data_IF_777154659719
#
_entry.id   IF_777154659719
#
_cell.length_a   1.000
_cell.length_b   1.000
_cell.length_c   1.000
_cell.angle_alpha   90.00
_cell.angle_beta   90.00
_cell.angle_gamma   90.00
#
_symmetry.space_group_name_H-M   'P 1'
#
loop_
_entity.id
_entity.type
_entity.pdbx_description
1 polymer ?
#
# COMPACT_ATOMS: atom_id res chain seq x y z
N UNK A 1 15.14 8.44 -16.07
CA UNK A 1 14.41 8.79 -16.15
C UNK A 1 13.80 6.67 -16.09
N UNK A 2 12.64 6.13 -15.52
CA UNK A 2 12.92 4.65 -16.00
C UNK A 2 11.76 4.74 -16.82
N UNK A 3 12.49 3.57 -17.68
CA UNK A 3 11.99 3.33 -18.76
C UNK A 3 11.81 1.91 -18.92
N UNK A 4 11.26 1.16 -19.20
CA UNK A 4 10.68 -0.23 -19.46
C UNK A 4 9.35 -0.63 -19.94
N UNK A 5 9.80 -1.48 -20.99
CA UNK A 5 8.61 -2.27 -22.05
C UNK A 5 7.67 -2.86 -20.99
N UNK A 6 6.06 -2.86 -20.98
CA UNK A 6 5.80 -3.44 -20.58
C UNK A 6 5.32 -4.98 -21.63
N UNK A 7 6.05 -6.34 -21.02
CA UNK A 7 6.27 -7.25 -22.01
C UNK A 7 5.49 -8.53 -21.66
N UNK A 8 4.60 -8.41 -20.49
CA UNK A 8 4.18 -9.81 -20.33
C UNK A 8 2.89 -9.15 -19.06
N UNK A 9 1.78 -10.26 -19.16
CA UNK A 9 0.47 -10.28 -18.23
C UNK A 9 0.78 -10.02 -16.69
N UNK A 10 2.11 -10.74 -16.39
CA UNK A 10 2.23 -10.25 -14.96
C UNK A 10 2.48 -8.85 -15.14
N UNK A 11 3.39 -7.93 -15.43
CA UNK A 11 3.89 -6.84 -15.26
C UNK A 11 2.72 -6.02 -15.69
N UNK A 12 2.01 -6.08 -16.93
CA UNK A 12 0.74 -5.38 -16.99
C UNK A 12 -0.06 -5.30 -16.05
N UNK A 13 -0.65 -6.34 -15.70
CA UNK A 13 -1.35 -6.63 -14.71
C UNK A 13 -0.87 -5.61 -13.02
N UNK A 14 0.06 -6.07 -12.71
CA UNK A 14 0.86 -5.47 -11.55
C UNK A 14 0.98 -3.91 -11.89
N UNK A 15 1.36 -3.32 -12.97
CA UNK A 15 1.37 -1.71 -13.25
C UNK A 15 -0.20 -1.29 -12.51
N UNK A 16 -1.04 -1.72 -13.66
CA UNK A 16 -2.35 -1.31 -13.61
C UNK A 16 -2.89 -1.56 -11.95
N UNK A 17 -2.36 -2.44 -11.36
CA UNK A 17 -3.13 -2.35 -9.90
C UNK A 17 -2.18 -1.51 -8.89
N UNK A 18 -0.91 -1.23 -9.08
CA UNK A 18 -0.16 0.05 -8.67
C UNK A 18 -0.47 1.23 -8.95
N UNK A 19 -1.54 1.10 -10.23
CA UNK A 19 -1.43 2.85 -10.90
C UNK A 19 -2.62 3.43 -10.27
N UNK A 20 -3.77 2.58 -10.46
CA UNK A 20 -5.60 2.42 -10.23
C UNK A 20 -5.24 2.83 -8.55
N UNK A 21 -4.81 2.26 -7.65
CA UNK A 21 -4.85 2.62 -6.45
C UNK A 21 -4.15 3.66 -6.17
N UNK A 22 -2.93 4.08 -6.97
CA UNK A 22 -2.23 6.06 -6.49
C UNK A 22 -3.29 7.04 -6.85
N UNK A 23 -4.55 6.25 -8.02
CA UNK A 23 -5.31 7.35 -8.68
C UNK A 23 -6.34 7.52 -7.29
N UNK A 24 -6.82 5.85 -6.65
CA UNK A 24 -8.19 6.33 -6.16
C UNK A 24 -7.71 6.69 -4.76
N UNK A 25 -6.84 6.60 -4.31
CA UNK A 25 -6.04 7.60 -2.89
C UNK A 25 -5.78 8.73 -3.52
N UNK A 26 -5.49 9.20 -4.56
CA UNK A 26 -5.76 10.75 -4.63
C UNK A 26 -7.03 11.56 -4.31
N UNK A 27 -7.79 10.92 -5.34
CA UNK A 27 -8.96 11.22 -5.12
C UNK A 27 -9.82 11.45 -4.11
N UNK A 28 -9.48 10.44 -3.15
CA UNK A 28 -10.58 10.22 -1.81
C UNK A 28 -9.26 11.36 -1.15
N UNK A 29 -8.12 11.45 -1.15
CA UNK A 29 -7.65 12.42 -0.04
C UNK A 29 -7.44 13.91 -0.54
N UNK A 30 -7.93 14.20 -2.24
CA UNK A 30 -8.76 15.47 -2.45
C UNK A 30 -10.11 15.69 -2.12
N UNK A 31 -10.83 14.84 -2.53
CA UNK A 31 -12.33 14.87 -1.92
C UNK A 31 -12.08 15.14 -0.63
N UNK A 32 -11.76 15.00 0.46
CA UNK A 32 -11.29 14.94 2.02
C UNK A 32 -10.55 16.43 2.49
N UNK A 33 -9.79 16.78 1.11
CA UNK A 33 -9.14 17.92 1.11
C UNK A 33 -9.88 19.12 1.30
N UNK A 34 -11.05 18.86 -0.02
CA UNK A 34 -11.95 19.63 -0.54
C UNK A 34 -13.13 20.20 1.00
N UNK A 35 -13.18 19.13 1.29
CA UNK A 35 -14.82 19.05 2.50
C UNK A 35 -13.87 19.63 3.80
N UNK A 36 -12.88 19.74 3.94
CA UNK A 36 -11.86 20.68 5.20
C UNK A 36 -11.87 21.91 4.56
N UNK A 37 -11.33 22.44 3.47
CA UNK A 37 -11.25 23.46 2.71
C UNK A 37 -12.52 24.48 2.68
N UNK A 38 -13.83 24.08 2.45
CA UNK A 38 -15.39 24.28 2.23
C UNK A 38 -15.46 24.50 3.72
N UNK A 39 -14.97 23.86 4.90
CA UNK A 39 -15.74 23.88 6.54
C UNK A 39 -15.18 24.98 6.87
N UNK A 40 -13.80 25.32 6.50
CA UNK A 40 -12.76 26.58 7.01
C UNK A 40 -13.50 27.48 6.39
N UNK A 41 -13.34 27.82 4.65
CA UNK A 41 -14.10 28.64 4.07
C UNK A 41 -15.53 29.25 4.58
N UNK A 42 -16.44 28.28 5.43
CA UNK A 42 -17.52 28.76 5.92
C UNK A 42 -17.66 29.01 7.35
N UNK A 43 -16.85 28.63 7.88
CA UNK A 43 -16.37 28.71 9.36
C UNK A 43 -15.41 29.44 10.14
N UNK A 44 -14.53 29.33 8.60
CA UNK A 44 -13.16 30.17 9.80
C UNK A 44 -13.01 31.87 9.55
N UNK A 45 -14.33 32.03 9.46
CA UNK A 45 -14.04 33.88 9.77
C UNK A 45 -13.92 34.23 11.06
N UNK A 46 -13.98 33.68 12.18
CA UNK A 46 -14.55 33.80 13.76
C UNK A 46 -13.41 32.65 14.64
N UNK A 47 -12.34 32.33 13.90
CA UNK A 47 -10.87 31.79 14.72
C UNK A 47 -9.93 31.78 14.13
N UNK A 48 -8.91 31.77 15.01
CA UNK A 48 -7.50 32.33 14.20
C UNK A 48 -6.62 30.98 14.38
N UNK A 49 -5.91 30.90 13.17
CA UNK A 49 -5.20 29.57 12.64
C UNK A 49 -4.19 28.74 14.13
N UNK A 50 -3.92 29.90 14.42
CA UNK A 50 -3.25 29.30 15.86
C UNK A 50 -4.04 28.56 16.91
N UNK A 51 -5.39 28.85 16.99
CA UNK A 51 -6.48 28.35 18.02
C UNK A 51 -6.67 26.72 17.15
N UNK A 52 -7.06 27.02 15.79
CA UNK A 52 -7.45 26.09 15.38
C UNK A 52 -6.44 24.64 15.24
N UNK A 53 -4.60 25.15 15.49
CA UNK A 53 -3.72 24.33 14.74
C UNK A 53 -3.76 23.59 16.50
N UNK A 54 -3.68 24.20 17.16
CA UNK A 54 -3.50 24.00 18.56
C UNK A 54 -4.79 22.91 19.06
N UNK A 55 -5.93 23.27 18.73
CA UNK A 55 -6.75 21.78 18.88
C UNK A 55 -6.92 20.78 18.12
N UNK A 56 -6.10 20.96 16.78
CA UNK A 56 -6.13 20.10 16.03
C UNK A 56 -4.84 18.47 17.16
N UNK A 57 -3.68 19.92 17.31
CA UNK A 57 -2.76 19.09 17.92
C UNK A 57 -2.90 18.31 18.78
N UNK A 58 -3.67 18.92 19.73
CA UNK A 58 -3.46 18.17 21.37
C UNK A 58 -5.44 17.20 20.85
N UNK A 59 -6.14 17.30 19.75
CA UNK A 59 -7.18 16.10 19.46
C UNK A 59 -5.95 14.99 18.65
N UNK A 60 -5.42 15.32 17.97
CA UNK A 60 -3.93 14.38 17.28
C UNK A 60 -3.16 13.55 18.31
N UNK A 61 -3.12 14.34 19.40
CA UNK A 61 -2.22 13.62 20.84
C UNK A 61 -3.20 13.13 21.60
N UNK A 62 -4.50 13.28 21.40
CA UNK A 62 -5.35 12.09 21.92
C UNK A 62 -5.84 10.95 21.54
N UNK A 63 -5.81 11.25 19.89
CA UNK A 63 -6.40 9.84 19.22
C UNK A 63 -5.07 8.86 18.80
N UNK A 64 -3.74 9.73 19.39
CA UNK A 64 -2.32 9.13 19.48
C UNK A 64 -2.71 7.71 20.29
N UNK A 65 -2.74 8.53 21.64
CA UNK A 65 -2.62 7.62 23.16
C UNK A 65 -3.75 6.75 23.31
N UNK A 66 -5.11 7.04 22.84
CA UNK A 66 -6.15 6.05 22.82
C UNK A 66 -5.85 4.94 21.60
N UNK A 67 -5.11 5.24 20.02
CA UNK A 67 -4.72 4.09 19.13
C UNK A 67 -3.59 3.47 19.67
N UNK A 68 -2.70 3.67 20.71
CA UNK A 68 -1.42 3.07 21.18
C UNK A 68 -2.15 2.61 22.52
N UNK A 69 -3.26 2.61 23.23
CA UNK A 69 -3.80 1.97 24.35
C UNK A 69 -4.48 0.78 23.59
N UNK A 70 -5.60 1.14 22.38
CA UNK A 70 -6.40 0.06 21.56
C UNK A 70 -5.32 -0.71 21.38
N UNK A 71 -4.02 -0.44 20.83
CA UNK A 71 -2.73 -1.55 20.12
C UNK A 71 -2.54 -2.53 21.10
N UNK A 72 -1.96 -2.00 22.29
CA UNK A 72 -1.42 -2.65 22.63
C UNK A 72 -2.44 -3.67 23.73
N UNK A 73 -4.38 -3.27 23.61
CA UNK A 73 -5.11 -4.09 24.32
C UNK A 73 -5.11 -5.42 23.01
N UNK A 74 -5.09 -5.09 21.97
CA UNK A 74 -5.26 -6.20 21.08
C UNK A 74 -4.07 -6.82 20.70
N UNK A 75 -2.89 -6.78 20.93
CA UNK A 75 -1.38 -7.45 20.97
C UNK A 75 -1.78 -8.72 22.26
N UNK A 76 -2.99 -8.61 23.39
CA UNK A 76 -3.22 -9.54 24.01
C UNK A 76 -4.21 -10.20 23.61
N UNK A 77 -5.00 -10.23 22.82
CA UNK A 77 -6.31 -10.83 22.59
C UNK A 77 -6.00 -12.04 21.78
N UNK A 78 -6.77 -12.54 21.74
CA UNK A 78 -7.10 -14.12 20.38
C UNK A 78 -6.61 -13.33 19.36
N UNK A 79 -6.17 -13.97 18.18
CA UNK A 79 -5.81 -13.69 16.54
C UNK A 79 -7.43 -14.30 16.34
N UNK A 80 -7.99 -15.43 16.54
CA UNK A 80 -9.04 -16.03 16.56
C UNK A 80 -11.05 -15.25 16.74
N UNK A 81 -9.67 -14.16 17.24
CA UNK A 81 -10.91 -13.08 17.78
C UNK A 81 -10.99 -11.77 17.12
N UNK A 82 -10.15 -11.41 16.92
CA UNK A 82 -9.60 -9.66 16.51
C UNK A 82 -9.41 -10.20 14.71
N UNK A 83 -7.87 -11.15 14.84
CA UNK A 83 -7.95 -10.86 12.99
C UNK A 83 -7.07 -10.20 12.41
N UNK A 84 -6.18 -10.64 11.44
CA UNK A 84 -5.59 -9.46 10.77
C UNK A 84 -6.75 -8.54 9.74
N UNK A 85 -5.95 -7.36 9.42
CA UNK A 85 -5.08 -6.68 9.95
C UNK A 85 -4.77 -6.49 10.64
N UNK A 86 -6.33 -6.06 12.00
CA UNK A 86 -6.18 -5.38 12.92
C UNK A 86 -5.57 -5.62 14.06
N UNK A 87 -4.74 -6.85 14.44
CA UNK A 87 -4.10 -6.96 15.88
C UNK A 87 -2.84 -6.55 15.60
N UNK A 88 -2.34 -6.32 14.08
CA UNK A 88 -1.22 -5.50 13.90
C UNK A 88 -1.04 -4.61 13.46
N UNK A 89 -2.17 -3.93 13.72
CA UNK A 89 -2.91 -2.15 12.81
C UNK A 89 -1.12 -1.15 13.61
N UNK A 90 -1.37 -0.13 12.30
CA UNK A 90 -0.18 0.51 12.56
C UNK A 90 -0.55 2.44 12.91
N UNK A 91 -1.99 2.13 13.15
CA UNK A 91 -2.87 3.48 13.00
C UNK A 91 -2.39 4.19 14.40
N UNK A 92 -2.12 4.06 15.58
CA UNK A 92 -0.88 4.64 16.33
C UNK A 92 0.40 5.31 15.42
N UNK A 93 1.20 4.43 14.87
CA UNK A 93 2.51 4.94 14.23
C UNK A 93 2.16 6.03 13.28
N UNK A 94 1.35 6.04 12.83
CA UNK A 94 1.25 7.21 11.70
C UNK A 94 -0.05 8.31 12.32
N UNK A 95 -0.50 8.38 13.15
CA UNK A 95 -1.04 8.90 14.41
C UNK A 95 0.26 10.00 14.94
N UNK A 96 1.33 8.88 15.23
CA UNK A 96 2.43 9.75 15.80
C UNK A 96 3.08 10.90 15.04
N UNK A 97 3.10 10.42 13.70
CA UNK A 97 3.80 10.79 12.47
C UNK A 97 3.02 11.96 11.94
N UNK A 98 1.77 11.97 11.90
CA UNK A 98 1.04 12.81 11.63
C UNK A 98 1.28 13.92 12.65
N UNK A 99 1.07 13.90 14.24
CA UNK A 99 1.03 14.55 15.20
C UNK A 99 2.35 15.69 14.99
N UNK A 100 3.76 14.43 14.65
CA UNK A 100 5.00 15.13 14.99
C UNK A 100 4.83 16.14 13.66
N UNK A 101 4.38 15.90 12.39
CA UNK A 101 4.55 16.86 11.53
C UNK A 101 3.56 18.02 11.97
N UNK A 102 2.62 17.73 12.55
CA UNK A 102 1.59 19.02 13.10
C UNK A 102 1.55 20.13 14.15
N UNK A 103 3.02 19.51 14.57
CA UNK A 103 3.49 20.34 15.42
C UNK A 103 4.93 20.85 15.08
N UNK A 104 5.36 20.72 13.92
CA UNK A 104 6.28 21.11 13.13
C UNK A 104 5.62 21.81 12.63
N UNK A 105 4.60 22.01 11.81
CA UNK A 105 4.08 23.33 11.28
C UNK A 105 3.50 24.41 12.54
N UNK A 106 3.34 24.32 13.30
CA UNK A 106 2.95 25.49 14.51
C UNK A 106 1.59 25.69 14.03
N UNK A 107 1.07 27.23 13.56
CA UNK A 107 0.06 27.45 13.50
C UNK A 107 -0.03 27.41 11.69
N UNK A 108 0.75 27.18 10.80
CA UNK A 108 0.56 26.68 9.46
C UNK A 108 -0.23 25.75 8.66
N UNK A 109 -0.45 25.05 9.51
CA UNK A 109 -1.00 23.57 9.44
C UNK A 109 -1.92 23.34 8.56
N UNK A 110 -2.96 24.40 8.62
CA UNK A 110 -4.50 24.37 7.88
C UNK A 110 -4.10 25.27 6.69
N UNK A 111 -3.23 26.02 7.01
CA UNK A 111 -2.77 26.75 5.46
C UNK A 111 -1.91 25.86 4.37
N UNK A 112 -1.14 25.04 4.84
CA UNK A 112 -0.84 23.54 3.94
C UNK A 112 -1.78 22.62 3.37
N UNK A 113 -2.87 22.29 4.39
CA UNK A 113 -3.88 21.68 4.08
C UNK A 113 -4.52 22.47 2.85
N UNK A 114 -5.16 24.14 2.90
CA UNK A 114 -5.61 24.58 1.69
C UNK A 114 -4.99 24.76 0.43
N UNK A 115 -3.74 24.64 1.05
CA UNK A 115 -2.36 24.95 -0.45
C UNK A 115 -1.76 22.93 -1.23
N UNK A 116 -2.95 21.92 -0.63
CA UNK A 116 -2.78 21.12 -0.78
C UNK A 116 -1.59 19.96 -1.00
N UNK A 117 -1.17 20.23 0.48
CA UNK A 117 0.38 20.25 1.13
C UNK A 117 0.21 19.84 2.39
N UNK A 118 0.33 18.29 2.24
CA UNK A 118 0.25 17.20 3.25
C UNK A 118 1.30 16.97 4.22
N UNK A 119 1.36 15.63 4.76
CA UNK A 119 2.69 14.88 5.31
C UNK A 119 4.24 15.41 4.68
N UNK A 120 4.89 15.49 5.28
CA UNK A 120 6.05 16.13 4.88
C UNK A 120 6.07 17.46 3.77
N UNK A 121 5.27 18.01 3.95
CA UNK A 121 4.93 19.58 2.84
C UNK A 121 4.95 19.10 1.59
N UNK A 122 4.54 17.63 1.23
CA UNK A 122 4.08 17.17 -0.26
C UNK A 122 2.72 17.36 -1.11
N UNK A 123 2.55 17.58 -1.94
CA UNK A 123 1.48 17.44 -2.65
C UNK A 123 0.92 15.98 -3.37
N UNK A 124 0.48 15.99 -3.28
CA UNK A 124 -1.10 14.43 -4.05
C UNK A 124 -0.90 14.17 -4.78
N UNK A 125 0.34 14.87 -6.04
CA UNK A 125 0.32 14.97 -7.32
C UNK A 125 1.11 13.55 -7.73
N UNK A 126 0.31 12.76 -9.24
CA UNK A 126 0.75 11.52 -9.39
C UNK A 126 1.54 11.76 -10.81
N UNK A 127 2.43 11.52 -11.12
CA UNK A 127 3.73 11.51 -12.35
C UNK A 127 2.76 10.64 -13.51
N UNK A 128 2.14 11.20 -14.11
CA UNK A 128 1.42 10.12 -15.22
C UNK A 128 2.29 9.50 -15.85
N UNK A 129 3.60 9.50 -16.08
CA UNK A 129 4.72 9.09 -17.25
C UNK A 129 5.54 8.06 -16.27
N UNK A 130 5.81 8.00 -14.72
CA UNK A 130 6.48 7.19 -14.28
C UNK A 130 5.59 6.65 -12.82
N UNK A 131 6.02 5.32 -12.42
CA UNK A 131 5.92 4.63 -11.29
C UNK A 131 6.49 5.11 -10.25
N UNK A 132 6.05 5.34 -9.01
CA UNK A 132 6.67 5.76 -7.47
C UNK A 132 7.69 4.50 -7.70
N UNK A 133 8.97 5.48 -7.01
CA UNK A 133 10.43 4.56 -6.60
C UNK A 133 10.39 4.14 -5.23
N UNK A 134 10.04 2.74 -4.69
CA UNK A 134 10.08 2.57 -3.13
C UNK A 134 11.53 3.12 -2.62
N UNK A 135 10.66 3.19 -1.51
CA UNK A 135 12.29 3.50 -0.77
C UNK A 135 13.27 5.00 -1.26
N UNK A 136 12.18 5.78 -1.79
CA UNK A 136 12.54 7.04 -2.32
C UNK A 136 12.98 7.96 -1.03
N UNK A 137 13.62 9.03 -1.33
CA UNK A 137 13.31 10.16 -0.01
C UNK A 137 11.96 10.51 -0.02
N UNK A 138 11.47 10.24 1.03
CA UNK A 138 10.64 10.85 1.84
C UNK A 138 9.77 12.35 1.85
N UNK A 139 10.97 13.37 1.80
CA UNK A 139 10.51 14.61 1.48
C UNK A 139 10.95 15.16 -0.12
N UNK A 140 11.09 13.98 -0.91
CA UNK A 140 10.85 14.54 -2.22
C UNK A 140 9.94 13.62 -3.25
N UNK A 141 9.33 12.27 -2.59
CA UNK A 141 8.59 11.47 -3.31
C UNK A 141 6.79 11.33 -2.00
N UNK A 142 6.02 11.39 -2.55
CA UNK A 142 4.65 11.06 -2.18
C UNK A 142 4.41 9.98 -2.03
N UNK A 143 4.61 9.10 -3.49
CA UNK A 143 4.19 7.75 -3.49
C UNK A 143 5.16 7.03 -3.00
N UNK A 144 6.12 6.98 -3.17
CA UNK A 144 7.01 6.09 -2.90
C UNK A 144 7.31 5.55 -1.62
N UNK A 145 6.59 6.07 -0.46
CA UNK A 145 7.11 5.87 0.74
C UNK A 145 5.48 6.43 1.29
N UNK A 146 5.83 6.06 2.75
CA UNK A 146 4.54 6.02 3.53
C UNK A 146 3.58 7.61 3.83
N UNK A 147 4.35 8.94 3.13
CA UNK A 147 3.33 9.85 2.88
C UNK A 147 2.19 9.62 2.39
N UNK A 148 1.73 8.89 1.52
CA UNK A 148 0.69 8.39 1.18
C UNK A 148 -0.52 7.76 2.52
N UNK A 149 0.12 6.97 3.04
CA UNK A 149 -0.54 7.03 4.09
C UNK A 149 -0.65 7.63 5.21
N UNK A 150 -0.13 8.36 6.02
CA UNK A 150 0.29 9.54 6.71
C UNK A 150 -0.20 10.36 6.90
N UNK A 151 -0.82 10.87 5.55
CA UNK A 151 -1.43 11.98 4.94
C UNK A 151 -3.11 11.64 5.01
N UNK A 152 -3.13 10.43 4.46
CA UNK A 152 -4.67 9.97 4.81
C UNK A 152 -4.94 9.79 6.20
N UNK A 153 -4.08 9.57 7.07
CA UNK A 153 -4.75 9.81 8.59
C UNK A 153 -4.57 10.83 9.18
N UNK A 154 -3.98 12.19 8.81
CA UNK A 154 -3.51 13.21 9.07
C UNK A 154 -4.76 13.90 8.30
N UNK A 155 -5.17 13.77 7.31
CA UNK A 155 -6.88 14.31 6.61
C UNK A 155 -7.97 13.95 7.65
N UNK A 156 -7.86 12.95 7.29
CA UNK A 156 -9.36 12.07 8.23
C UNK A 156 -9.64 12.73 9.65
N UNK A 157 -8.28 12.84 10.85
CA UNK A 157 -8.28 13.34 12.15
C UNK A 157 -8.36 15.09 11.98
N UNK A 158 -8.27 15.79 11.13
CA UNK A 158 -8.85 16.98 10.82
C UNK A 158 -10.11 17.38 10.10
N UNK A 159 -10.74 16.39 9.75
CA UNK A 159 -11.93 16.23 9.23
C UNK A 159 -13.05 15.77 10.67
N UNK A 160 -12.67 14.71 11.30
CA UNK A 160 -12.90 14.62 12.42
C UNK A 160 -12.57 15.32 13.50
N UNK A 161 -11.94 16.28 13.32
CA UNK A 161 -12.08 17.42 14.47
C UNK A 161 -12.67 18.77 14.52
N UNK A 162 -12.72 18.54 12.99
CA UNK A 162 -13.50 19.60 12.05
C UNK A 162 -15.33 19.42 12.18
N UNK A 163 -15.28 18.41 12.78
CA UNK A 163 -16.99 17.70 12.58
C UNK A 163 -17.34 17.46 11.54
N UNK A 164 -16.44 17.31 10.44
CA UNK A 164 -17.52 16.74 9.43
C UNK A 164 -17.39 15.88 8.95
N UNK A 165 -18.55 15.48 8.08
CA UNK A 165 -19.31 14.09 7.94
C UNK A 165 -18.14 12.98 6.85
N UNK A 166 -18.02 12.01 7.27
CA UNK A 166 -16.85 10.99 7.23
C UNK A 166 -17.14 10.75 5.76
N UNK A 167 -15.83 11.36 4.78
CA UNK A 167 -15.46 10.80 3.59
C UNK A 167 -15.37 9.58 3.41
N UNK A 168 -15.76 8.71 2.13
CA UNK A 168 -14.80 7.57 2.18
C UNK A 168 -13.46 7.44 1.65
N UNK A 169 -12.53 7.30 2.27
CA UNK A 169 -11.37 7.54 1.49
C UNK A 169 -10.58 5.89 1.06
N UNK A 170 -11.54 6.16 -0.22
CA UNK A 170 -10.84 4.44 -0.79
C UNK A 170 -9.45 4.15 -1.50
N UNK A 171 -9.38 2.99 -1.33
CA UNK A 171 -8.51 2.59 -1.40
C UNK A 171 -6.46 3.07 -0.41
N UNK A 172 -7.27 4.40 0.15
CA UNK A 172 -6.65 4.69 1.17
C UNK A 172 -7.00 4.53 2.49
N UNK A 173 -7.65 4.24 3.22
CA UNK A 173 -8.61 3.34 3.75
C UNK A 173 -9.78 2.43 3.97
N UNK A 174 -9.64 1.40 5.09
CA UNK A 174 -10.62 0.05 4.29
C UNK A 174 -10.79 -0.10 6.47
N UNK A 175 -12.50 -0.33 6.16
CA UNK A 175 -12.85 -0.97 7.62
C UNK A 175 -12.84 -2.23 7.43
N UNK A 176 -12.09 -2.74 8.32
CA UNK A 176 -11.99 -4.20 8.66
C UNK A 176 -13.32 -4.42 9.92
N UNK A 177 -13.26 -5.33 9.88
CA UNK A 177 -14.59 -6.37 10.97
C UNK A 177 -13.25 -6.96 11.30
N UNK A 178 -13.43 -7.45 12.85
CA UNK A 178 -13.20 -8.41 13.50
C UNK A 178 -13.60 -10.19 12.62
N UNK A 179 -12.07 -10.88 13.14
CA UNK A 179 -12.07 -12.21 12.81
C UNK A 179 -13.65 -12.71 13.30
N UNK A 180 -13.99 -12.68 14.37
CA UNK A 180 -15.19 -13.01 14.86
C UNK A 180 -15.99 -12.42 15.07
N UNK A 181 -17.22 -12.36 14.42
CA UNK A 181 -18.23 -11.38 14.62
C UNK A 181 -18.82 -10.93 15.86
N UNK A 182 -18.78 -12.32 16.92
CA UNK A 182 -19.21 -12.14 18.21
C UNK A 182 -18.17 -11.44 18.96
N UNK A 183 -17.02 -11.27 18.85
CA UNK A 183 -16.10 -10.43 19.52
C UNK A 183 -16.29 -9.05 19.67
N UNK A 184 -16.32 -8.15 20.18
CA UNK A 184 -16.86 -6.87 20.55
C UNK A 184 -15.63 -6.03 21.39
N UNK A 185 -15.12 -4.77 20.94
CA UNK A 185 -14.09 -4.24 21.82
C UNK A 185 -15.26 -3.42 23.23
N UNK A 186 -14.10 -3.56 24.08
CA UNK A 186 -14.48 -2.68 25.68
C UNK A 186 -15.24 -1.60 25.09
N UNK A 187 -16.00 -0.77 25.71
CA UNK A 187 -16.47 0.75 25.19
C UNK A 187 -15.66 1.44 26.07
N UNK A 188 -14.83 1.81 26.66
CA UNK A 188 -14.15 2.19 27.48
C UNK A 188 -13.04 2.86 26.93
N UNK A 189 -12.39 1.43 26.40
CA UNK A 189 -11.21 1.62 24.84
C UNK A 189 -11.36 2.36 23.66
N UNK A 190 -12.95 2.99 23.31
CA UNK A 190 -13.83 3.74 21.93
C UNK A 190 -14.14 4.99 22.78
N UNK A 191 -13.67 6.09 22.93
CA UNK A 191 -14.10 6.98 23.63
C UNK A 191 -14.77 7.58 21.97
N UNK A 192 -16.05 8.35 22.58
CA UNK A 192 -16.79 8.97 21.43
C UNK A 192 -16.49 10.40 20.67
N UNK A 193 -14.91 10.56 20.60
CA UNK A 193 -14.89 11.65 19.56
C UNK A 193 -13.40 10.63 18.44
N UNK A 194 -13.56 9.60 19.28
CA UNK A 194 -12.29 8.68 18.55
C UNK A 194 -13.34 7.59 17.26
N UNK A 195 -12.91 7.93 16.10
CA UNK A 195 -13.51 6.83 14.57
C UNK A 195 -12.81 6.02 14.36
N UNK A 196 -11.79 5.76 14.83
CA UNK A 196 -11.02 4.92 13.90
C UNK A 196 -11.29 3.70 14.33
N UNK A 197 -11.91 3.51 15.72
CA UNK A 197 -12.74 1.93 16.10
C UNK A 197 -13.62 1.99 16.70
N UNK A 198 -14.21 0.90 16.31
CA UNK A 198 -16.02 0.39 16.33
C UNK A 198 -15.91 -0.73 17.48
N UNK A 199 -17.11 -0.88 17.53
CA UNK A 199 -17.33 -2.26 18.66
C UNK A 199 -16.99 -3.47 18.02
N UNK A 200 -16.81 -3.53 16.63
CA UNK A 200 -17.30 -4.58 15.83
C UNK A 200 -16.07 -4.26 14.51
N UNK A 201 -14.92 -3.39 14.88
CA UNK A 201 -13.83 -3.60 13.88
C UNK A 201 -13.15 -2.25 14.03
N UNK A 202 -11.80 -1.99 13.34
CA UNK A 202 -11.28 -0.77 13.06
C UNK A 202 -11.10 -0.02 11.70
N UNK A 203 -10.92 1.38 11.53
CA UNK A 203 -10.89 1.49 10.12
C UNK A 203 -9.65 1.75 10.18
N UNK A 204 -8.40 1.21 9.15
CA UNK A 204 -7.14 1.10 9.55
C UNK A 204 -6.72 1.79 7.46
N UNK A 205 -5.53 2.64 7.86
CA UNK A 205 -5.01 3.39 7.03
C UNK A 205 -3.97 3.07 6.36
N UNK A 206 -3.36 3.08 5.10
CA UNK A 206 -2.92 2.76 3.95
C UNK A 206 -2.79 1.12 3.73
N UNK A 207 -4.02 0.64 2.96
CA UNK A 207 -4.09 -0.46 2.38
C UNK A 207 -3.03 -1.18 2.61
N UNK A 208 -1.99 -0.69 2.17
CA UNK A 208 -0.80 -1.41 2.23
C UNK A 208 0.27 -1.93 2.93
N UNK A 209 -0.62 -1.32 4.53
CA UNK A 209 0.48 -1.67 5.39
C UNK A 209 0.64 -2.45 6.55
N UNK A 210 -0.60 -3.61 6.54
CA UNK A 210 -0.67 -4.33 7.57
C UNK A 210 0.03 -5.65 6.97
N UNK A 211 1.16 -6.27 7.87
CA UNK A 211 2.01 -7.37 7.60
C UNK A 211 1.63 -8.48 8.73
N UNK A 212 0.99 -8.57 8.88
CA UNK A 212 1.05 -9.71 10.57
C UNK A 212 1.20 -11.11 10.10
N UNK A 213 0.16 -11.40 9.07
CA UNK A 213 0.55 -12.98 8.23
C UNK A 213 2.10 -13.39 8.28
N UNK A 214 2.89 -12.31 8.56
CA UNK A 214 4.66 -12.49 8.80
C UNK A 214 4.64 -12.82 10.02
N UNK A 215 4.01 -12.94 11.32
CA UNK A 215 4.34 -13.57 12.94
C UNK A 215 3.81 -15.05 12.78
N UNK A 216 3.10 -15.48 11.85
CA UNK A 216 3.22 -17.15 12.32
C UNK A 216 4.00 -17.70 11.58
N UNK A 217 4.12 -19.38 11.81
CA UNK A 217 4.63 -20.04 11.40
C UNK A 217 4.33 -20.46 9.49
N UNK A 218 2.78 -20.31 9.94
CA UNK A 218 2.85 -20.73 8.08
C UNK A 218 1.99 -18.64 7.40
N UNK A 219 3.15 -18.93 6.94
CA UNK A 219 2.92 -17.35 6.17
C UNK A 219 2.44 -17.18 5.02
N UNK A 220 0.96 -16.66 4.74
CA UNK A 220 0.59 -16.49 2.90
C UNK A 220 1.91 -15.98 2.75
N UNK A 221 2.45 -16.26 1.07
CA UNK A 221 2.77 -15.98 0.44
C UNK A 221 2.33 -14.75 -0.03
N UNK A 222 0.96 -15.04 -0.45
CA UNK A 222 0.19 -14.25 -1.47
C UNK A 222 -0.74 -13.65 -0.37
N UNK A 223 -0.58 -13.51 1.07
CA UNK A 223 -1.61 -13.42 1.82
C UNK A 223 -2.66 -11.98 1.63
N UNK A 224 -3.72 -11.76 2.84
CA UNK A 224 -5.10 -11.36 2.35
C UNK A 224 -5.11 -9.70 2.27
N UNK A 225 -3.56 -9.11 2.51
CA UNK A 225 -3.70 -7.88 2.41
C UNK A 225 -2.93 -7.50 1.37
N UNK A 226 -3.85 -6.33 0.70
CA UNK A 226 -3.74 -5.75 -0.84
C UNK A 226 -2.21 -6.24 -1.66
N UNK A 227 -1.45 -5.75 -0.90
CA UNK A 227 0.07 -5.62 -1.21
C UNK A 227 0.67 -7.07 -2.14
N UNK A 228 0.54 -8.31 -0.98
CA UNK A 228 0.72 -9.62 -1.96
C UNK A 228 0.10 -10.40 -2.56
N UNK A 229 -1.31 -10.04 -2.41
CA UNK A 229 -2.43 -10.61 -3.08
C UNK A 229 -2.24 -10.07 -4.39
N UNK A 230 -1.94 -8.65 -4.80
CA UNK A 230 -1.59 -8.34 -5.91
C UNK A 230 -0.97 -8.70 -6.76
N UNK A 231 0.29 -9.67 -6.30
CA UNK A 231 0.67 -10.21 -6.94
C UNK A 231 0.19 -11.65 -7.53
N UNK A 232 -0.60 -12.33 -6.50
CA UNK A 232 -1.07 -13.61 -6.70
C UNK A 232 -2.41 -13.11 -8.07
N UNK A 233 -3.20 -11.62 -7.82
CA UNK A 233 -3.64 -11.06 -8.49
C UNK A 233 -2.99 -11.47 -10.17
N UNK A 234 -2.42 -10.72 -10.39
CA UNK A 234 -1.38 -10.17 -11.55
C UNK A 234 -0.73 -11.69 -12.52
N UNK A 235 -0.98 -12.68 -11.33
CA UNK A 235 -0.50 -14.06 -12.05
C UNK A 235 -2.04 -15.25 -12.12
N UNK A 236 -2.76 -14.57 -12.16
CA UNK A 236 -4.48 -14.79 -12.64
C UNK A 236 -4.69 -16.23 -11.24
N UNK A 237 -4.20 -16.08 -9.76
CA UNK A 237 -4.77 -17.01 -8.70
C UNK A 237 -5.62 -16.37 -8.62
N UNK A 238 -6.88 -17.34 -7.88
CA UNK A 238 -8.40 -17.02 -7.56
C UNK A 238 -8.39 -16.35 -6.29
N UNK A 239 -8.83 -16.24 -6.09
CA UNK A 239 -9.06 -14.84 -4.26
C UNK A 239 -8.70 -16.13 -2.94
N UNK A 240 -9.35 -17.78 -3.62
CA UNK A 240 -8.87 -18.93 -2.58
C UNK A 240 -7.97 -19.08 -2.75
N UNK A 241 -7.26 -19.64 -3.50
CA UNK A 241 -5.73 -19.89 -3.74
C UNK A 241 -4.74 -18.55 -3.09
N UNK A 242 -5.27 -17.30 -3.46
CA UNK A 242 -4.07 -16.09 -2.65
C UNK A 242 -4.60 -16.32 -0.96
N UNK A 243 -5.40 -16.51 -0.65
CA UNK A 243 -5.94 -16.49 0.47
C UNK A 243 -5.65 -17.71 1.31
N UNK A 244 -5.19 -18.72 0.81
CA UNK A 244 -4.76 -20.34 1.55
C UNK A 244 -2.99 -20.50 1.27
N UNK A 245 -2.27 -19.88 -0.51
CA UNK A 245 -0.81 -20.40 -0.51
C UNK A 245 0.41 -19.67 0.33
N UNK A 246 0.76 -20.68 1.33
CA UNK A 246 1.82 -20.36 1.96
C UNK A 246 3.15 -20.09 1.00
N UNK A 247 4.43 -19.30 1.64
CA UNK A 247 5.62 -19.49 1.27
C UNK A 247 6.49 -20.85 0.65
N UNK A 248 6.28 -21.55 2.07
CA UNK A 248 6.29 -23.38 1.97
C UNK A 248 6.01 -23.96 1.21
N UNK A 249 4.21 -23.89 0.93
CA UNK A 249 3.73 -24.31 -0.34
C UNK A 249 3.83 -24.09 -1.48
N UNK A 250 4.43 -22.59 -1.78
CA UNK A 250 5.01 -21.74 -2.96
C UNK A 250 5.95 -22.52 -3.36
N UNK A 251 7.06 -22.89 -2.40
CA UNK A 251 8.31 -23.18 -2.55
C UNK A 251 8.31 -24.71 -2.69
N UNK A 252 7.86 -25.47 -2.30
CA UNK A 252 7.27 -27.17 -2.38
C UNK A 252 6.60 -27.55 -3.65
N UNK A 253 5.49 -26.95 -3.66
CA UNK A 253 4.57 -27.25 -4.43
C UNK A 253 3.72 -26.18 -5.92
N UNK A 254 4.88 -25.25 -6.16
CA UNK A 254 4.49 -23.69 -7.32
C UNK A 254 3.91 -24.54 -8.28
N UNK A 255 4.27 -25.86 -8.89
CA UNK A 255 3.49 -26.68 -9.75
C UNK A 255 2.44 -26.87 -9.68
N UNK A 256 1.52 -27.54 -8.83
CA UNK A 256 -0.04 -27.35 -8.08
C UNK A 256 -0.76 -26.01 -8.43
N UNK A 257 -0.09 -25.09 -8.89
CA UNK A 257 -0.59 -23.58 -9.03
C UNK A 257 -0.35 -22.81 -10.76
N UNK A 258 0.19 -23.85 -11.18
CA UNK A 258 0.46 -23.62 -13.01
C UNK A 258 1.90 -22.85 -12.67
N UNK A 259 2.88 -22.53 -12.23
CA UNK A 259 3.95 -21.95 -11.91
C UNK A 259 5.01 -22.99 -12.52
N UNK A 260 6.25 -22.35 -12.83
CA UNK A 260 7.51 -23.30 -13.71
C UNK A 260 8.26 -22.76 -12.68
N UNK A 261 9.50 -23.83 -12.00
CA UNK A 261 11.09 -22.93 -11.49
C UNK A 261 11.64 -22.84 -12.68
N UNK A 262 12.64 -21.37 -12.84
CA UNK A 262 13.02 -20.92 -13.55
C UNK A 262 14.18 -21.62 -13.35
N UNK A 263 14.79 -20.81 -11.94
CA UNK A 263 16.08 -21.11 -11.49
C UNK A 263 15.82 -20.69 -9.78
N UNK A 264 16.98 -21.19 -9.03
CA UNK A 264 17.31 -20.84 -7.86
C UNK A 264 18.24 -19.95 -7.71
N UNK A 265 18.11 -19.60 -7.04
CA UNK A 265 19.57 -18.34 -6.77
C UNK A 265 19.86 -18.62 -4.94
N UNK A 266 21.14 -18.90 -4.91
CA UNK A 266 21.58 -19.32 -3.89
C UNK A 266 23.00 -18.41 -3.67
N UNK A 267 23.55 -18.15 -2.72
CA UNK A 267 24.84 -17.77 -2.45
C UNK A 267 25.78 -17.44 -3.31
N UNK A 268 25.81 -18.50 -4.52
CA UNK A 268 26.90 -18.32 -5.46
C UNK A 268 26.03 -18.21 -6.68
N UNK A 269 25.52 -17.35 -7.38
CA UNK A 269 24.81 -17.02 -8.99
C UNK A 269 25.78 -17.47 -9.96
N UNK A 270 25.24 -18.37 -11.11
CA UNK A 270 25.94 -18.47 -11.83
C UNK A 270 24.98 -17.07 -13.45
N UNK A 271 25.86 -16.96 -14.02
CA UNK A 271 25.27 -15.89 -15.06
C UNK A 271 24.51 -16.91 -15.82
N UNK A 272 24.61 -18.09 -16.48
CA UNK A 272 23.34 -18.89 -16.73
C UNK A 272 22.32 -19.20 -16.41
N UNK A 273 22.43 -18.69 -15.08
CA UNK A 273 20.84 -18.38 -14.30
C UNK A 273 20.32 -17.50 -14.71
N UNK A 274 21.04 -16.07 -14.52
CA UNK A 274 20.63 -14.58 -14.42
C UNK A 274 19.54 -14.46 -16.13
N UNK A 275 20.32 -14.95 -17.00
CA UNK A 275 19.86 -15.27 -18.53
C UNK A 275 18.37 -16.00 -18.61
N UNK A 276 18.36 -16.74 -17.91
CA UNK A 276 16.64 -17.81 -17.91
C UNK A 276 15.44 -16.26 -17.24
N UNK A 277 16.10 -15.25 -16.38
CA UNK A 277 15.09 -14.86 -15.39
C UNK A 277 14.67 -13.43 -16.78
N UNK A 278 13.39 -13.43 -17.11
CA UNK A 278 12.55 -12.27 -18.05
C UNK A 278 12.04 -11.65 -17.47
N UNK A 279 11.12 -10.82 -17.87
CA UNK A 279 10.16 -9.88 -17.71
C UNK A 279 8.33 -10.67 -17.47
N UNK A 280 8.46 -10.58 -16.07
CA UNK A 280 6.89 -11.44 -15.56
C UNK A 280 7.38 -12.40 -14.38
N UNK A 281 8.53 -13.07 -14.24
CA UNK A 281 8.90 -14.03 -13.22
C UNK A 281 8.92 -13.65 -12.22
N UNK A 282 8.20 -14.06 -11.54
CA UNK A 282 7.91 -13.71 -9.90
C UNK A 282 9.47 -14.43 -9.04
N UNK A 283 9.85 -12.95 -8.31
CA UNK A 283 10.49 -13.06 -7.49
C UNK A 283 10.08 -13.68 -6.18
N UNK A 284 10.39 -14.71 -5.77
CA UNK A 284 9.95 -15.02 -4.15
C UNK A 284 11.33 -14.95 -3.37
N UNK A 285 11.40 -14.78 -2.36
CA UNK A 285 12.53 -14.60 -1.62
C UNK A 285 11.79 -14.61 0.06
N UNK A 286 12.38 -15.07 0.79
CA UNK A 286 12.04 -15.29 2.25
C UNK A 286 10.58 -15.21 2.10
N UNK A 287 9.43 -14.54 2.55
CA UNK A 287 8.22 -14.22 2.84
C UNK A 287 7.74 -12.90 1.72
N UNK A 288 8.30 -12.18 0.98
CA UNK A 288 8.40 -11.75 0.07
C UNK A 288 7.81 -12.14 -1.88
N UNK A 289 7.65 -11.43 -2.33
CA UNK A 289 7.18 -11.87 -3.41
C UNK A 289 6.82 -10.09 -4.37
N UNK A 290 7.29 -10.32 -5.75
CA UNK A 290 7.63 -9.19 -6.60
C UNK A 290 7.13 -9.72 -8.00
N UNK A 291 7.11 -8.87 -8.86
CA UNK A 291 6.99 -9.13 -10.21
C UNK A 291 8.39 -8.61 -10.82
N UNK A 292 9.11 -9.30 -11.51
CA UNK A 292 10.52 -8.46 -12.37
C UNK A 292 9.72 -8.08 -13.39
N UNK A 293 10.29 -6.83 -13.57
CA UNK A 293 9.57 -6.20 -15.27
C UNK A 293 10.57 -5.88 -15.96
N UNK A 294 12.14 -6.16 -15.37
CA UNK A 294 13.19 -5.95 -16.75
C UNK A 294 13.81 -7.41 -16.57
N UNK A 295 14.49 -7.61 -17.63
CA UNK A 295 16.03 -8.81 -17.57
C UNK A 295 16.70 -8.48 -16.32
N UNK A 296 17.64 -9.13 -15.80
CA UNK A 296 18.86 -8.47 -15.11
C UNK A 296 19.87 -7.91 -16.03
N UNK A 297 20.55 -6.71 -15.92
CA UNK A 297 21.59 -6.36 -16.42
C UNK A 297 22.69 -7.13 -16.18
N UNK A 298 24.29 -6.80 -16.49
CA UNK A 298 25.33 -7.06 -16.41
C UNK A 298 25.55 -6.80 -15.06
N UNK A 299 25.58 -6.27 -14.35
CA UNK A 299 25.27 -6.31 -13.12
C UNK A 299 24.70 -7.65 -12.29
N UNK A 300 23.67 -7.80 -12.79
CA UNK A 300 22.79 -8.20 -12.37
C UNK A 300 21.17 -8.17 -11.57
N UNK A 301 20.98 -6.63 -11.90
CA UNK A 301 20.23 -5.46 -11.35
C UNK A 301 18.59 -6.17 -12.33
N UNK A 302 17.78 -5.89 -11.93
CA UNK A 302 16.06 -5.85 -11.76
C UNK A 302 15.24 -4.95 -10.93
N UNK A 303 14.66 -4.55 -12.14
CA UNK A 303 13.66 -3.46 -11.62
C UNK A 303 12.52 -4.84 -11.20
N UNK A 304 11.88 -4.44 -10.12
CA UNK A 304 10.56 -5.40 -9.91
C UNK A 304 9.34 -4.08 -9.08
N UNK A 305 7.99 -4.81 -9.73
CA UNK A 305 7.11 -4.12 -9.55
C UNK A 305 6.46 -4.73 -8.26
N UNK A 306 5.96 -4.12 -6.95
CA UNK A 306 5.68 -4.83 -6.08
C UNK A 306 4.91 -3.29 -4.95
N UNK A 307 4.19 -3.98 -4.12
CA UNK A 307 3.67 -3.32 -2.84
C UNK A 307 4.81 -3.86 -1.80
N UNK A 308 5.51 -2.55 -0.80
CA UNK A 308 6.40 -3.27 0.02
C UNK A 308 5.66 -2.54 1.36
N UNK A 309 5.64 -2.82 2.88
CA UNK A 309 5.25 -2.35 3.75
C UNK A 309 6.69 -1.95 4.63
N UNK A 310 6.98 -0.93 5.05
CA UNK A 310 7.57 -0.76 6.43
C UNK A 310 7.54 0.43 6.97
N UNK A 311 6.17 0.97 7.25
CA UNK A 311 6.58 2.33 8.44
C UNK A 311 7.15 1.84 9.50
N UNK A 312 7.53 0.43 9.87
CA UNK A 312 7.83 -0.27 11.54
C UNK A 312 9.24 0.51 11.81
N UNK A 313 9.50 1.14 11.16
CA UNK A 313 11.03 1.60 11.56
C UNK A 313 11.55 2.90 10.84
N UNK A 314 11.70 3.85 12.17
CA UNK A 314 12.23 5.24 11.79
C UNK A 314 13.29 5.46 10.40
N UNK A 315 13.86 4.45 10.29
CA UNK A 315 15.12 4.20 9.50
C UNK A 315 14.84 3.06 8.15
N UNK A 316 14.58 3.20 6.86
CA UNK A 316 14.17 2.10 5.84
C UNK A 316 12.77 2.34 5.38
N UNK A 317 12.36 3.59 5.59
CA UNK A 317 10.51 3.59 5.21
C UNK A 317 10.41 3.44 4.16
N UNK A 318 9.74 2.31 4.05
CA UNK A 318 9.35 1.77 1.92
C UNK A 318 7.76 1.40 1.89
N UNK A 319 6.63 1.96 2.69
CA UNK A 319 5.45 1.52 2.08
C UNK A 319 5.13 1.83 1.20
N UNK A 320 4.20 1.38 0.15
CA UNK A 320 3.29 1.67 -0.78
C UNK A 320 3.51 0.61 -1.96
N UNK A 321 3.07 1.46 -3.53
CA UNK A 321 2.96 0.43 -4.25
C UNK A 321 3.81 0.80 -5.75
N UNK A 322 5.03 -0.12 -5.86
CA UNK A 322 5.96 0.79 -7.31
C UNK A 322 7.23 -0.14 -7.22
N UNK A 323 8.19 0.23 -7.79
CA UNK A 323 9.23 -0.36 -8.19
C UNK A 323 10.19 -0.49 -7.22
N UNK A 324 10.57 -1.53 -7.51
CA UNK A 324 12.01 -1.54 -6.52
C UNK A 324 13.38 -2.47 -7.16
N UNK A 325 14.64 -1.62 -7.01
CA UNK A 325 15.37 -2.33 -7.79
C UNK A 325 16.01 -3.38 -6.83
N UNK A 326 16.39 -4.61 -7.36
CA UNK A 326 17.42 -5.55 -6.72
C UNK A 326 18.17 -5.85 -7.12
N UNK A 327 20.15 -5.88 -6.80
CA UNK A 327 21.06 -6.73 -7.45
C UNK A 327 20.27 -7.98 -7.07
N UNK A 328 20.04 -8.57 -7.54
CA UNK A 328 19.66 -10.55 -7.26
C UNK A 328 21.08 -11.13 -6.96
N UNK A 329 22.51 -11.05 -7.18
CA UNK A 329 23.71 -11.90 -6.33
C UNK A 329 23.76 -11.02 -4.78
N UNK A 330 23.73 -9.40 -4.66
CA UNK A 330 23.63 -9.17 -3.36
C UNK A 330 22.52 -9.60 -2.29
N UNK A 331 21.31 -9.57 -3.10
CA UNK A 331 20.29 -10.65 -2.37
C UNK A 331 20.30 -12.18 -1.48
N UNK A 332 21.36 -12.75 -2.93
CA UNK A 332 21.26 -14.21 -2.64
C UNK A 332 22.05 -14.38 -1.53
N UNK A 333 23.27 -13.39 -1.05
CA UNK A 333 24.39 -13.25 -0.50
C UNK A 333 24.15 -12.73 1.23
N UNK A 334 22.56 -12.23 1.40
CA UNK A 334 22.25 -11.40 2.30
C UNK A 334 21.88 -12.96 3.12
N UNK A 335 21.10 -13.65 2.96
CA UNK A 335 21.17 -14.94 3.66
C UNK A 335 21.21 -15.90 3.01
N UNK A 336 22.44 -16.77 3.10
CA UNK A 336 22.53 -17.51 2.28
C UNK A 336 22.08 -19.33 2.24
N UNK A 337 20.99 -19.67 3.55
CA UNK A 337 20.07 -20.12 3.57
C UNK A 337 18.98 -20.65 3.19
N UNK A 338 18.45 -19.33 2.81
CA UNK A 338 17.49 -19.16 2.24
C UNK A 338 17.03 -18.21 0.78
N UNK A 339 17.13 -19.75 -0.54
CA UNK A 339 17.33 -19.17 -1.90
C UNK A 339 16.26 -18.32 -2.36
N UNK A 340 16.53 -17.83 -3.42
CA UNK A 340 15.87 -16.95 -3.80
C UNK A 340 14.95 -17.56 -5.19
N UNK A 341 13.55 -18.12 -5.05
CA UNK A 341 13.24 -18.75 -6.00
C UNK A 341 12.45 -17.81 -7.42
N UNK A 342 13.22 -18.05 -8.72
CA UNK A 342 12.05 -17.36 -10.09
C UNK A 342 11.37 -18.54 -10.25
N UNK A 343 10.01 -17.82 -10.49
CA UNK A 343 8.76 -18.63 -11.06
C UNK A 343 8.34 -18.05 -12.05
N UNK A 344 7.73 -18.79 -13.15
CA UNK A 344 6.90 -18.43 -13.96
C UNK A 344 5.85 -18.79 -14.28
N UNK A 345 4.70 -18.45 -14.56
CA UNK A 345 3.13 -18.74 -14.68
C UNK A 345 3.35 -18.61 -16.02
N UNK A 346 2.61 -19.94 -16.20
CA UNK A 346 2.21 -20.21 -17.43
C UNK A 346 1.25 -19.02 -17.91
N UNK A 347 1.10 -18.13 -18.61
CA UNK A 347 0.23 -16.78 -19.09
C UNK A 347 0.60 -16.96 -20.25
N UNK A 348 -0.52 -16.37 -21.16
CA UNK A 348 -0.35 -15.88 -22.94
C UNK A 348 0.47 -14.43 -22.96
N UNK A 349 1.03 -15.20 -23.76
CA UNK A 349 1.87 -13.65 -24.04
C UNK A 349 0.98 -12.58 -24.11
N UNK A 350 1.75 -11.13 -24.36
CA UNK A 350 0.99 -9.74 -24.75
C UNK A 350 1.16 -9.90 -26.50
N UNK A 351 -0.24 -9.68 -26.70
CA UNK A 351 -0.26 -9.55 -28.69
C UNK A 351 1.36 -8.16 -29.07
N UNK A 352 1.31 -7.68 -28.06
CA UNK A 352 2.59 -6.57 -28.58
C UNK A 352 2.96 -5.79 -27.11
N UNK A 353 4.49 -5.82 -27.12
CA UNK A 353 4.84 -4.98 -26.65
C UNK A 353 4.55 -3.29 -26.55
N UNK A 354 4.65 -2.33 -25.05
CA UNK A 354 4.34 -1.29 -24.78
C UNK A 354 4.93 -0.39 -23.86
N UNK A 355 5.53 0.82 -24.36
CA UNK A 355 6.23 1.82 -23.16
C UNK A 355 5.76 1.69 -21.90
N UNK A 356 6.14 1.99 -21.04
CA UNK A 356 5.67 2.33 -19.42
C UNK A 356 4.77 3.27 -19.39
N UNK A 357 5.23 4.07 -19.72
CA UNK A 357 4.59 5.91 -20.05
C UNK A 357 3.38 5.70 -20.80
N UNK A 358 3.25 4.92 -22.01
CA UNK A 358 2.13 4.84 -23.02
C UNK A 358 1.09 3.96 -21.84
N UNK A 359 1.42 2.91 -21.41
CA UNK A 359 0.74 2.48 -20.62
C UNK A 359 0.08 2.76 -19.76
N UNK A 360 0.92 3.84 -18.88
CA UNK A 360 0.03 4.57 -17.34
C UNK A 360 -0.91 5.91 -18.37
N UNK A 361 -0.63 6.41 -19.04
CA UNK A 361 -1.36 6.77 -19.84
C UNK A 361 -2.90 6.26 -20.00
N UNK A 362 -3.15 5.20 -20.47
CA UNK A 362 -3.95 5.00 -20.87
C UNK A 362 -4.75 4.25 -19.83
N UNK A 363 -4.38 3.79 -18.68
CA UNK A 363 -5.03 3.95 -17.11
C UNK A 363 -5.27 4.76 -16.70
N UNK A 364 -4.75 6.36 -17.10
CA UNK A 364 -5.05 7.40 -16.12
C UNK A 364 -6.49 7.69 -17.35
N UNK A 365 -6.70 7.68 -18.48
CA UNK A 365 -7.60 7.98 -19.42
C UNK A 365 -9.12 6.99 -18.99
N UNK A 366 -8.20 5.77 -19.16
CA UNK A 366 -9.80 4.31 -18.54
C UNK A 366 -10.37 4.91 -17.23
N UNK A 367 -9.34 5.34 -16.26
CA UNK A 367 -9.79 5.32 -14.85
C UNK A 367 -10.91 6.81 -15.33
N UNK A 368 -10.65 7.48 -15.40
CA UNK A 368 -11.00 9.02 -15.35
C UNK A 368 -12.61 8.78 -16.14
N UNK A 369 -12.22 7.66 -16.66
CA UNK A 369 -13.79 7.46 -17.74
C UNK A 369 -15.00 7.00 -17.00
N UNK A 370 -14.00 5.64 -16.27
CA UNK A 370 -14.79 4.69 -15.08
C UNK A 370 -15.45 5.77 -13.60
N UNK A 371 -14.51 6.57 -13.50
CA UNK A 371 -14.67 7.42 -12.26
C UNK A 371 -14.14 8.54 -12.44
N UNK A 372 -15.54 9.98 -13.04
CA UNK A 372 -15.02 10.72 -13.07
C UNK A 372 -14.95 11.81 -11.55
N UNK A 373 -15.55 10.82 -10.64
CA UNK A 373 -15.77 11.86 -9.35
C UNK A 373 -15.24 11.08 -8.63
N UNK A 374 -14.16 10.19 -8.61
CA UNK A 374 -13.06 9.13 -7.95
C UNK A 374 -14.25 8.09 -7.35
N UNK A 375 -13.91 6.75 -7.23
CA UNK A 375 -14.68 5.65 -6.91
C UNK A 375 -15.36 5.90 -5.79
N UNK A 376 -16.60 5.22 -5.99
CA UNK A 376 -17.82 5.38 -4.22
C UNK A 376 -16.71 4.22 -3.38
N UNK A 377 -16.37 3.35 -4.21
CA UNK A 377 -15.93 1.91 -3.31
C UNK A 377 -14.79 1.01 -3.68
N UNK A 378 -14.48 0.58 -3.03
CA UNK A 378 -12.84 0.08 -3.22
C UNK A 378 -12.74 -0.77 -4.80
N UNK A 379 -12.24 -0.04 -5.64
CA UNK A 379 -11.22 0.04 -6.56
C UNK A 379 -10.80 -1.34 -6.60
N UNK A 380 -11.08 -2.71 -6.71
CA UNK A 380 -10.89 -3.97 -6.38
C UNK A 380 -9.57 -4.45 -7.35
N UNK A 381 -9.04 -3.82 -7.41
CA UNK A 381 -7.88 -3.95 -8.33
C UNK A 381 -7.91 -5.00 -9.35
N UNK A 382 -8.96 -4.95 -10.20
CA UNK A 382 -8.93 -5.29 -11.19
C UNK A 382 -8.78 -4.80 -12.85
N UNK A 383 -7.38 -4.72 -12.90
CA UNK A 383 -6.87 -4.36 -14.15
C UNK A 383 -7.50 -4.56 -15.24
N UNK A 384 -8.28 -5.51 -15.73
CA UNK A 384 -9.05 -6.04 -16.62
C UNK A 384 -10.32 -5.22 -16.87
N UNK A 385 -10.74 -3.80 -15.68
CA UNK A 385 -11.57 -2.76 -16.30
C UNK A 385 -11.05 -1.98 -17.27
N UNK A 386 -9.91 -1.42 -17.19
CA UNK A 386 -8.71 -1.25 -18.19
C UNK A 386 -8.45 -1.31 -19.65
N UNK A 387 -8.12 -3.06 -19.48
CA UNK A 387 -7.30 -3.38 -20.88
C UNK A 387 -8.47 -4.47 -21.04
N UNK A 388 -9.12 -5.02 -20.39
CA UNK A 388 -10.04 -6.55 -21.20
C UNK A 388 -11.20 -5.89 -21.10
N UNK A 389 -11.73 -5.22 -22.18
CA UNK A 389 -12.63 -4.60 -22.61
C UNK A 389 -13.79 -5.80 -23.11
N UNK A 390 -14.47 -6.17 -22.98
CA UNK A 390 -15.70 -7.39 -23.39
C UNK A 390 -15.32 -8.13 -24.55
N UNK A 391 -15.33 -9.33 -24.98
CA UNK A 391 -15.35 -10.00 -26.23
C UNK A 391 -16.80 -9.74 -26.29
#
# INVERSE_FOLDING_TARGET
MQDFNVESRSVLHMTAQIRAKQLAIRDAQNREQNAIVKTWEENGVDTSDEAVSNRIINSLEFFYNTSKALSDYLKTQDINNVGYPITFNKTALQLKMALNYAKQQEDNLIDQIIKGKFYNGLSNDINSQELPVLQSNNMLSFWGNENSSVSSVLLASIARILDIEFVPLVGAATNYKFYNPEYTLPQELIPEDYYFASKEGMLLFGDYQYGGHRAFEEQLVFGPEDCSSSVGKATYLSNQQTRSITTTQMKENYSKYNYKLITLLKDIVEQKQLELIEPGDLYVYKNHCAIIATKPDNKAEVTTLQFSRNIDRVENKVSGGGICNYNLIDKAQEEPVNPIYILRKNLEPLPSQSSLKYFLSTIDEGYLNLYPDGPSENVVGDCRMFFETQE
#
